data_IF_894886898785
#
_entry.id   IF_894886898785
#
_cell.length_a   1.000
_cell.length_b   1.000
_cell.length_c   1.000
_cell.angle_alpha   90.00
_cell.angle_beta   90.00
_cell.angle_gamma   90.00
#
_symmetry.space_group_name_H-M   'P 1'
#
loop_
_entity.id
_entity.type
_entity.pdbx_description
1 polymer ?
#
# COMPACT_ATOMS: atom_id res chain seq x y z
N UNK A 1 45.18 -53.08 17.82
CA UNK A 1 44.23 -52.45 17.01
C UNK A 1 43.87 -51.05 17.21
N UNK A 2 43.95 -50.05 16.52
CA UNK A 2 43.97 -48.58 16.56
C UNK A 2 42.42 -48.00 16.72
N UNK A 3 42.05 -47.37 17.82
CA UNK A 3 40.81 -46.63 17.69
C UNK A 3 40.90 -45.93 16.69
N UNK A 4 39.53 -45.17 16.02
CA UNK A 4 39.44 -44.11 14.83
C UNK A 4 39.16 -42.79 15.64
N UNK A 5 39.43 -42.02 16.03
CA UNK A 5 39.13 -40.38 16.37
C UNK A 5 38.09 -40.02 15.63
N UNK A 6 36.73 -39.36 16.44
CA UNK A 6 35.47 -38.98 15.69
C UNK A 6 35.79 -37.58 14.92
N UNK A 7 35.33 -38.12 13.55
CA UNK A 7 35.06 -37.20 12.55
C UNK A 7 34.41 -35.65 12.83
N UNK A 8 34.85 -34.50 13.61
CA UNK A 8 34.21 -33.19 13.45
C UNK A 8 33.76 -32.99 12.53
N UNK A 9 31.85 -33.24 12.29
CA UNK A 9 31.62 -32.65 11.02
C UNK A 9 31.40 -31.59 11.13
N UNK A 10 31.11 -30.68 10.15
CA UNK A 10 31.08 -29.19 10.29
C UNK A 10 29.46 -29.16 9.97
N UNK A 11 28.86 -27.98 10.97
CA UNK A 11 27.58 -28.20 10.71
C UNK A 11 27.03 -27.57 9.13
N UNK A 12 26.60 -28.49 8.78
CA UNK A 12 25.62 -28.49 7.54
C UNK A 12 24.48 -27.34 7.57
N UNK A 13 25.00 -25.82 7.10
CA UNK A 13 23.67 -25.34 6.13
C UNK A 13 23.50 -23.82 7.14
N UNK A 14 24.55 -22.57 7.06
CA UNK A 14 23.53 -21.46 7.18
C UNK A 14 23.19 -21.53 5.35
N UNK A 15 21.69 -21.73 5.49
CA UNK A 15 21.15 -21.13 4.06
C UNK A 15 21.03 -19.35 4.39
N UNK A 16 21.84 -19.39 3.17
CA UNK A 16 21.45 -17.55 2.93
C UNK A 16 20.35 -17.59 2.44
N UNK A 17 19.30 -16.42 3.02
CA UNK A 17 17.75 -16.39 2.71
C UNK A 17 19.02 -15.79 1.46
N UNK A 18 17.25 -16.01 -0.16
CA UNK A 18 17.69 -14.99 -1.14
C UNK A 18 17.31 -13.72 -0.87
N UNK A 19 18.26 -12.91 -1.37
CA UNK A 19 18.15 -11.65 -1.30
C UNK A 19 16.74 -10.85 -1.86
N UNK A 20 16.01 -10.19 -1.92
CA UNK A 20 15.14 -9.41 -2.70
C UNK A 20 15.73 -8.24 -2.81
N UNK A 21 15.84 -7.82 -4.28
CA UNK A 21 16.25 -6.36 -4.67
C UNK A 21 15.24 -5.29 -3.97
N UNK A 22 13.68 -5.86 -4.76
CA UNK A 22 12.51 -5.44 -4.34
C UNK A 22 12.23 -5.17 -3.38
N UNK A 23 12.03 -5.82 -2.58
CA UNK A 23 12.21 -5.47 -0.71
C UNK A 23 13.64 -5.66 -0.11
N UNK A 24 14.46 -5.07 -0.02
CA UNK A 24 15.58 -5.27 0.56
C UNK A 24 15.47 -5.57 1.93
N UNK A 25 14.49 -5.18 2.88
CA UNK A 25 14.72 -5.01 4.25
C UNK A 25 13.55 -5.80 4.42
N UNK A 26 12.93 -6.15 3.66
CA UNK A 26 11.66 -7.48 3.94
C UNK A 26 10.57 -6.25 4.45
N UNK A 27 9.81 -5.19 4.10
CA UNK A 27 8.51 -4.33 4.08
C UNK A 27 7.54 -5.42 4.11
N UNK A 28 7.55 -5.84 3.39
CA UNK A 28 6.14 -7.17 4.08
C UNK A 28 5.62 -7.81 5.03
N UNK A 29 7.13 -8.32 5.55
CA UNK A 29 7.07 -9.17 6.93
C UNK A 29 6.85 -8.18 8.10
N UNK A 30 6.97 -6.83 7.76
CA UNK A 30 6.92 -6.02 8.63
C UNK A 30 4.97 -5.55 8.95
N UNK A 31 4.73 -5.89 7.47
CA UNK A 31 3.06 -5.47 8.03
C UNK A 31 2.15 -6.79 8.31
N UNK A 32 1.19 -6.25 8.50
CA UNK A 32 0.06 -7.04 9.39
C UNK A 32 -0.77 -7.61 7.74
N UNK A 33 -1.25 -8.79 8.06
CA UNK A 33 -1.99 -9.52 6.94
C UNK A 33 -3.14 -8.69 6.43
N UNK A 34 -3.88 -7.54 6.96
CA UNK A 34 -4.97 -6.42 6.61
C UNK A 34 -4.09 -5.67 5.43
N UNK A 35 -3.09 -4.82 5.97
CA UNK A 35 -2.16 -4.22 5.50
C UNK A 35 -1.58 -4.77 4.26
N UNK A 36 -1.47 -5.60 4.26
CA UNK A 36 -1.03 -6.47 3.00
C UNK A 36 -1.85 -6.66 2.12
N UNK A 37 -3.27 -7.31 2.59
CA UNK A 37 -4.64 -6.99 1.74
C UNK A 37 -4.94 -6.08 1.16
N UNK A 38 -4.59 -4.86 2.23
CA UNK A 38 -4.72 -3.31 1.53
C UNK A 38 -4.23 -2.79 0.52
N UNK A 39 -2.93 -3.43 0.64
CA UNK A 39 -1.82 -2.87 -0.15
C UNK A 39 -2.08 -3.56 -1.79
N UNK A 40 -2.26 -4.52 -1.89
CA UNK A 40 -2.40 -5.77 -3.25
C UNK A 40 -3.71 -4.78 -3.87
N UNK A 41 -5.03 -4.64 -2.64
CA UNK A 41 -6.28 -4.50 -2.96
C UNK A 41 -5.91 -2.93 -4.22
N UNK A 42 -5.11 -1.39 -3.28
CA UNK A 42 -4.55 -0.52 -3.71
C UNK A 42 -4.11 -0.62 -5.39
N UNK A 43 -3.10 -2.01 -5.19
CA UNK A 43 -2.68 -1.87 -6.34
C UNK A 43 -3.07 -2.43 -7.49
N UNK A 44 -3.93 -3.56 -7.71
CA UNK A 44 -4.98 -3.36 -8.19
C UNK A 44 -5.85 -2.40 -8.99
N UNK A 45 -6.77 -1.81 -7.80
CA UNK A 45 -7.51 -0.70 -8.17
C UNK A 45 -6.79 0.49 -9.45
N UNK A 46 -5.16 0.43 -8.94
CA UNK A 46 -4.33 1.16 -9.47
C UNK A 46 -4.35 1.21 -10.78
N UNK A 47 -3.74 -0.16 -10.68
CA UNK A 47 -3.59 -0.82 -12.35
C UNK A 47 -4.67 -1.05 -13.39
N UNK A 48 -5.79 -1.65 -12.46
CA UNK A 48 -7.08 -1.63 -13.73
C UNK A 48 -7.40 -0.58 -13.65
N UNK A 49 -7.78 0.75 -13.02
CA UNK A 49 -8.83 1.59 -13.14
C UNK A 49 -7.89 3.15 -13.14
N UNK A 50 -6.89 3.02 -12.70
CA UNK A 50 -5.81 4.51 -13.05
C UNK A 50 -4.64 4.77 -14.68
N UNK A 51 -4.27 3.45 -14.07
CA UNK A 51 -3.12 2.82 -15.26
C UNK A 51 -3.22 3.47 -16.75
N UNK A 52 -4.83 2.93 -17.72
CA UNK A 52 -4.74 2.71 -18.67
C UNK A 52 -5.96 4.31 -18.86
N UNK A 53 -5.92 5.49 -17.56
CA UNK A 53 -6.12 6.61 -17.95
C UNK A 53 -5.32 7.47 -17.81
N UNK A 54 -4.25 7.46 -16.91
CA UNK A 54 -2.92 8.53 -16.69
C UNK A 54 -2.75 9.25 -17.92
N UNK A 55 -2.12 8.80 -19.24
CA UNK A 55 -1.76 9.30 -19.91
C UNK A 55 -2.53 10.11 -21.09
N UNK A 56 -3.79 10.25 -21.22
CA UNK A 56 -4.49 10.94 -22.05
C UNK A 56 -4.46 12.08 -20.88
N UNK A 57 -5.02 11.41 -19.73
CA UNK A 57 -5.82 12.86 -18.36
C UNK A 57 -3.94 13.67 -18.54
N UNK A 58 -2.91 13.09 -18.44
CA UNK A 58 -1.95 13.87 -18.23
C UNK A 58 -1.73 15.03 -20.00
N UNK A 59 -1.78 14.17 -20.54
CA UNK A 59 -1.66 15.22 -22.20
C UNK A 59 -2.52 15.90 -22.22
N UNK A 60 -3.96 15.57 -21.85
CA UNK A 60 -5.17 16.80 -21.92
C UNK A 60 -4.95 17.81 -20.64
N UNK A 61 -4.71 17.13 -19.61
CA UNK A 61 -4.51 18.19 -18.56
C UNK A 61 -6.01 18.32 -17.61
N UNK A 62 -7.09 16.89 -17.93
CA UNK A 62 -8.36 16.63 -17.42
C UNK A 62 -8.14 15.05 -16.36
N UNK A 63 -8.71 16.00 -15.32
CA UNK A 63 -9.28 14.76 -14.35
C UNK A 63 -10.57 14.50 -14.74
N UNK A 64 -11.16 13.07 -14.62
CA UNK A 64 -12.14 12.41 -14.65
C UNK A 64 -12.73 12.41 -13.08
N UNK A 65 -13.63 12.99 -12.51
CA UNK A 65 -14.35 12.85 -11.58
C UNK A 65 -14.69 11.55 -11.02
N UNK A 66 -14.94 11.04 -12.35
CA UNK A 66 -15.47 9.32 -11.73
C UNK A 66 -14.59 8.62 -10.96
N UNK A 67 -13.52 9.13 -11.15
CA UNK A 67 -12.21 8.46 -10.38
C UNK A 67 -12.41 8.38 -8.46
N UNK A 68 -13.21 9.74 -8.21
CA UNK A 68 -12.93 10.23 -6.48
C UNK A 68 -14.32 9.09 -6.47
N UNK A 69 -15.36 8.52 -7.02
CA UNK A 69 -16.44 7.66 -6.39
C UNK A 69 -15.93 6.55 -6.74
N UNK A 70 -15.35 6.12 -7.28
CA UNK A 70 -14.66 4.44 -7.37
C UNK A 70 -13.40 4.43 -6.38
N UNK A 71 -12.76 5.63 -5.85
CA UNK A 71 -11.77 5.43 -4.87
C UNK A 71 -12.67 5.53 -3.65
N UNK A 72 -13.91 5.89 -3.27
CA UNK A 72 -15.22 6.23 -2.38
C UNK A 72 -15.63 4.63 -1.93
N UNK A 73 -15.86 4.13 -3.52
CA UNK A 73 -16.47 3.16 -3.65
C UNK A 73 -15.65 1.52 -3.18
N UNK A 74 -14.40 1.96 -3.23
CA UNK A 74 -12.87 1.07 -3.42
C UNK A 74 -12.71 0.73 -1.16
N UNK A 75 -13.37 2.21 -0.76
CA UNK A 75 -12.75 2.41 0.94
C UNK A 75 -11.35 3.25 0.85
N UNK A 76 -11.01 3.60 -0.36
CA UNK A 76 -9.74 4.56 0.11
C UNK A 76 -9.74 6.00 0.94
N UNK A 77 -11.14 6.83 0.34
CA UNK A 77 -11.12 8.18 0.76
C UNK A 77 -11.92 8.03 2.16
N UNK A 78 -10.52 9.15 3.40
CA UNK A 78 -11.02 8.58 4.72
C UNK A 78 -11.35 7.72 5.36
N UNK A 79 -10.20 6.64 5.09
CA UNK A 79 -10.16 5.29 5.36
C UNK A 79 -9.49 5.17 6.68
N UNK A 80 -8.78 6.38 7.64
CA UNK A 80 -8.38 6.08 8.84
C UNK A 80 -9.49 6.35 9.55
N UNK A 81 -10.66 7.02 9.19
CA UNK A 81 -11.97 7.08 10.54
C UNK A 81 -12.51 6.18 10.39
N UNK A 82 -13.08 6.05 12.01
CA UNK A 82 -13.58 4.81 12.40
C UNK A 82 -15.27 4.99 12.33
N UNK A 83 -15.58 5.92 12.06
CA UNK A 83 -17.37 6.41 12.14
C UNK A 83 -18.00 6.56 10.53
N UNK A 84 -18.99 6.79 10.29
CA UNK A 84 -19.59 7.24 9.28
C UNK A 84 -19.54 6.17 8.15
N UNK A 85 -19.78 4.79 8.81
CA UNK A 85 -19.60 3.14 7.72
C UNK A 85 -18.18 3.65 6.73
N UNK A 86 -17.17 4.28 7.78
CA UNK A 86 -15.38 4.08 6.70
C UNK A 86 -14.69 2.87 7.50
N UNK A 87 -13.98 2.83 6.71
CA UNK A 87 -13.38 1.51 7.00
C UNK A 87 -11.83 1.21 8.69
N UNK A 88 -12.02 2.79 9.24
CA UNK A 88 -11.26 2.86 10.10
C UNK A 88 -9.51 1.86 10.33
N UNK A 89 -9.17 1.61 8.96
CA UNK A 89 -7.93 1.10 9.00
C UNK A 89 -6.55 2.19 9.28
N UNK A 90 -5.27 1.39 9.42
CA UNK A 90 -4.01 1.52 10.22
C UNK A 90 -3.54 3.14 9.64
N UNK A 91 -2.69 3.81 9.84
CA UNK A 91 -2.18 5.24 8.99
C UNK A 91 -1.18 4.31 8.24
N UNK A 92 -0.71 3.37 8.49
CA UNK A 92 0.12 2.59 7.36
C UNK A 92 -0.65 1.90 6.05
N UNK A 93 -1.56 1.38 6.66
CA UNK A 93 -2.57 1.02 5.41
C UNK A 93 -2.55 2.37 4.75
N UNK A 94 -3.37 3.40 5.41
CA UNK A 94 -3.62 4.84 4.43
C UNK A 94 -2.11 5.19 3.44
N UNK A 95 -0.86 4.75 4.45
CA UNK A 95 0.48 5.18 3.62
C UNK A 95 0.72 4.13 1.95
N UNK A 96 -0.01 2.78 2.94
CA UNK A 96 0.35 2.26 1.47
C UNK A 96 -0.61 2.29 -0.12
N UNK A 97 -2.34 2.45 0.90
CA UNK A 97 -2.45 3.25 -0.27
C UNK A 97 -1.87 4.46 -1.35
N UNK A 98 -1.54 4.92 -0.55
CA UNK A 98 -1.37 6.47 -1.37
C UNK A 98 0.31 6.28 -1.97
N UNK A 99 0.77 5.31 -1.36
CA UNK A 99 1.98 4.48 -2.70
C UNK A 99 1.78 3.95 -3.82
N UNK A 100 1.20 3.03 -3.97
CA UNK A 100 0.36 2.17 -4.91
C UNK A 100 -0.67 3.41 -6.09
N UNK A 101 -1.37 3.92 -5.38
CA UNK A 101 -2.12 5.54 -6.23
C UNK A 101 -1.12 6.28 -6.62
N UNK A 102 0.20 6.81 -6.16
CA UNK A 102 1.12 7.40 -6.32
C UNK A 102 1.91 6.82 -7.37
N UNK A 103 2.37 5.35 -7.72
CA UNK A 103 2.72 4.42 -8.39
C UNK A 103 2.23 4.81 -9.69
N UNK A 104 0.95 5.21 -10.05
CA UNK A 104 0.91 5.42 -11.43
C UNK A 104 0.60 7.31 -11.68
N UNK A 105 0.06 8.04 -10.20
CA UNK A 105 0.71 9.30 -10.76
C UNK A 105 0.09 10.08 -9.40
N UNK A 106 1.31 10.93 -9.37
CA UNK A 106 1.18 12.39 -8.25
C UNK A 106 -0.13 13.13 -8.03
N UNK A 107 -1.07 13.50 -9.36
CA UNK A 107 -1.88 14.10 -8.82
C UNK A 107 -3.22 13.38 -8.83
N UNK A 108 -3.13 11.94 -9.16
CA UNK A 108 -4.42 11.07 -8.01
C UNK A 108 -4.37 10.70 -6.68
N UNK A 109 -3.12 10.85 -6.28
CA UNK A 109 -2.59 10.61 -4.99
C UNK A 109 -3.12 11.65 -4.48
N UNK A 110 -2.75 13.10 -5.17
CA UNK A 110 -2.84 14.48 -5.01
C UNK A 110 -4.69 14.90 -4.32
N UNK A 111 -5.24 14.48 -5.60
CA UNK A 111 -6.74 14.49 -5.45
C UNK A 111 -7.41 13.56 -4.07
N UNK A 112 -6.90 12.20 -4.05
CA UNK A 112 -7.29 11.42 -2.43
C UNK A 112 -6.79 12.04 -1.43
N UNK A 113 -5.28 12.58 -1.51
CA UNK A 113 -4.88 12.99 -0.08
C UNK A 113 -5.70 14.19 0.72
N UNK A 114 -6.01 15.21 -0.37
CA UNK A 114 -7.09 16.55 -0.17
C UNK A 114 -7.95 15.91 0.18
N UNK A 115 -8.99 15.44 -0.40
CA UNK A 115 -10.17 14.88 -0.07
C UNK A 115 -9.88 13.83 1.91
N UNK A 116 -9.13 12.96 1.77
CA UNK A 116 -9.04 12.17 3.06
C UNK A 116 -8.48 12.95 4.02
N UNK A 117 -7.36 14.01 4.03
CA UNK A 117 -6.52 14.13 4.93
C UNK A 117 -7.02 15.73 5.19
N UNK A 118 -7.26 16.64 4.11
CA UNK A 118 -7.60 18.26 4.51
C UNK A 118 -8.97 18.95 4.41
N UNK A 119 -10.00 17.65 4.08
CA UNK A 119 -11.64 17.38 3.79
C UNK A 119 -11.88 17.01 5.36
N UNK A 120 -12.36 15.67 4.95
CA UNK A 120 -12.72 14.22 5.76
C UNK A 120 -12.07 14.85 7.38
N UNK A 121 -10.80 14.32 7.42
CA UNK A 121 -9.73 14.13 8.67
C UNK A 121 -10.50 16.11 9.46
N UNK A 122 -10.34 16.90 9.22
CA UNK A 122 -10.51 17.96 9.77
C UNK A 122 -12.48 17.91 9.97
N UNK A 123 -13.28 17.64 9.40
CA UNK A 123 -14.63 17.76 9.56
C UNK A 123 -14.67 17.11 10.49
N UNK A 124 -14.04 15.66 10.40
CA UNK A 124 -13.99 14.28 11.25
C UNK A 124 -13.70 14.86 13.25
N UNK A 125 -12.33 15.52 13.04
CA UNK A 125 -12.23 16.12 13.86
C UNK A 125 -12.14 17.30 15.20
N UNK A 126 -13.17 18.33 14.35
CA UNK A 126 -13.09 19.21 14.45
C UNK A 126 -14.94 20.10 14.25
N UNK A 127 -15.22 19.51 13.71
CA UNK A 127 -17.22 19.74 13.59
C UNK A 127 -17.88 18.97 14.64
N UNK A 128 -18.89 20.05 14.91
CA UNK A 128 -19.32 20.09 16.39
C UNK A 128 -20.20 19.41 16.01
#
# INVERSE_FOLDING_TARGET
GAQALPMRAFASGTSFEQFNYEDPFKLNALLTDEELAISEAARQFSQEKLMPRVKEAYNKEHFDLAIMKEMGEAGFLGCTIKDYDLPGVSSTAYGLINREVERVDSGYRSALSVQSSLVMYPINAFAN
#
